data_IF_280231375198
#
_entry.id   IF_280231375198
#
_cell.length_a   1.000
_cell.length_b   1.000
_cell.length_c   1.000
_cell.angle_alpha   90.00
_cell.angle_beta   90.00
_cell.angle_gamma   90.00
#
_symmetry.space_group_name_H-M   'P 1'
#
loop_
_entity.id
_entity.type
_entity.pdbx_description
1 polymer ?
#
# COMPACT_ATOMS: atom_id res chain seq x y z
N UNK A 1 38.99 -30.88 18.01
CA UNK A 1 40.20 -31.02 18.94
C UNK A 1 40.44 -29.62 19.35
N UNK A 2 40.39 -29.14 20.62
CA UNK A 2 41.02 -28.36 21.25
C UNK A 2 40.07 -27.33 22.22
N UNK A 3 39.41 -27.58 22.86
CA UNK A 3 38.58 -26.89 24.14
C UNK A 3 39.82 -26.06 24.62
N UNK A 4 39.23 -24.86 24.80
CA UNK A 4 40.25 -23.85 25.99
C UNK A 4 39.10 -23.51 27.19
N UNK A 5 39.03 -24.00 28.83
CA UNK A 5 38.31 -23.61 29.72
C UNK A 5 38.88 -22.16 30.60
N UNK A 6 37.74 -21.55 31.00
CA UNK A 6 38.54 -20.89 31.83
C UNK A 6 37.26 -20.95 32.97
N UNK A 7 36.92 -22.14 34.23
CA UNK A 7 36.59 -22.22 35.45
C UNK A 7 36.74 -21.45 36.52
N UNK A 8 35.82 -20.74 37.71
CA UNK A 8 36.28 -20.05 38.93
C UNK A 8 35.20 -20.59 39.49
N UNK A 9 34.89 -21.45 40.19
CA UNK A 9 34.41 -21.79 41.49
C UNK A 9 34.09 -21.17 42.29
N UNK A 10 32.97 -20.36 43.82
CA UNK A 10 32.37 -21.77 44.31
C UNK A 10 31.46 -20.54 45.23
N UNK A 11 30.43 -20.66 45.92
CA UNK A 11 30.22 -20.92 46.76
C UNK A 11 28.47 -20.63 47.27
N UNK A 12 27.72 -21.88 47.43
CA UNK A 12 26.42 -22.34 48.33
C UNK A 12 26.19 -21.80 49.77
N UNK A 13 25.12 -21.10 50.25
CA UNK A 13 25.22 -21.17 51.78
C UNK A 13 23.59 -21.14 51.86
N UNK A 14 22.97 -22.50 52.59
CA UNK A 14 21.10 -22.29 52.48
C UNK A 14 21.17 -22.01 53.79
N UNK A 15 20.20 -21.11 53.70
CA UNK A 15 19.42 -21.13 55.13
C UNK A 15 17.76 -20.27 55.30
N UNK A 16 16.92 -21.69 55.46
CA UNK A 16 15.60 -21.63 56.22
C UNK A 16 15.28 -21.24 57.43
N UNK A 17 14.51 -19.99 57.35
CA UNK A 17 13.72 -19.65 58.84
C UNK A 17 12.02 -18.86 58.23
N UNK A 18 11.68 -19.84 58.83
CA UNK A 18 9.91 -19.99 59.10
C UNK A 18 9.56 -18.86 60.34
N UNK A 19 9.11 -18.30 60.26
CA UNK A 19 8.52 -16.97 61.49
C UNK A 19 6.82 -16.56 60.61
N UNK A 20 5.52 -17.59 61.27
CA UNK A 20 4.42 -16.88 60.91
C UNK A 20 4.37 -15.39 61.84
N UNK A 21 3.53 -14.63 61.43
CA UNK A 21 2.86 -13.36 61.65
C UNK A 21 2.03 -12.89 61.28
N UNK A 22 0.71 -13.18 62.28
CA UNK A 22 -0.44 -12.45 61.76
C UNK A 22 -0.50 -10.96 61.42
N UNK A 23 -1.33 -9.99 60.54
CA UNK A 23 -1.76 -8.70 60.55
C UNK A 23 -2.85 -8.76 60.08
N UNK A 24 -3.73 -8.83 61.20
CA UNK A 24 -5.09 -7.68 61.19
C UNK A 24 -5.82 -7.42 60.32
N UNK A 25 -7.17 -8.11 59.82
CA UNK A 25 -8.16 -7.33 58.55
C UNK A 25 -8.44 -5.83 59.13
N UNK A 26 -8.08 -5.21 58.44
CA UNK A 26 -8.38 -3.63 58.02
C UNK A 26 -9.53 -3.64 57.16
N UNK A 27 -10.91 -2.49 57.56
CA UNK A 27 -12.06 -3.07 56.55
C UNK A 27 -11.86 -2.46 54.96
N UNK A 28 -12.85 -3.02 54.62
CA UNK A 28 -12.68 -2.39 52.90
C UNK A 28 -13.50 -1.55 52.55
N UNK A 29 -12.82 -0.81 51.99
CA UNK A 29 -13.70 0.87 51.47
C UNK A 29 -12.17 1.36 50.40
N UNK A 30 -12.32 0.61 49.59
CA UNK A 30 -11.87 1.73 48.12
C UNK A 30 -12.81 1.03 46.84
N UNK A 31 -13.72 1.67 46.67
CA UNK A 31 -14.49 1.38 45.71
C UNK A 31 -13.78 1.80 44.28
N UNK A 32 -12.78 0.88 43.84
CA UNK A 32 -11.83 1.16 42.59
C UNK A 32 -13.30 1.42 41.76
N UNK A 33 -13.44 2.75 41.12
CA UNK A 33 -14.23 3.44 40.06
C UNK A 33 -13.29 2.55 38.81
N UNK A 34 -14.12 1.12 38.25
CA UNK A 34 -13.96 0.48 37.23
C UNK A 34 -14.59 0.85 36.14
N UNK A 35 -13.89 2.21 36.24
CA UNK A 35 -14.00 3.39 34.55
C UNK A 35 -13.23 1.92 33.94
N UNK A 36 -13.72 1.24 33.10
CA UNK A 36 -13.00 0.37 32.21
C UNK A 36 -12.66 1.28 31.02
N UNK A 37 -12.28 1.27 30.37
CA UNK A 37 -11.74 2.40 29.17
C UNK A 37 -12.91 1.54 28.12
N UNK A 38 -13.49 2.27 27.98
CA UNK A 38 -14.84 2.15 26.45
C UNK A 38 -13.72 1.83 25.31
N UNK A 39 -13.64 0.63 25.44
CA UNK A 39 -12.78 0.34 24.13
C UNK A 39 -12.97 0.88 22.88
N UNK A 40 -12.54 1.78 22.01
CA UNK A 40 -12.83 2.20 21.50
C UNK A 40 -13.03 1.37 20.00
N UNK A 41 -14.14 0.73 19.47
CA UNK A 41 -14.09 -0.17 18.65
C UNK A 41 -14.37 0.63 17.69
N UNK A 42 -13.77 0.40 16.53
CA UNK A 42 -13.54 1.15 15.73
C UNK A 42 -14.67 0.59 14.45
N UNK A 43 -14.93 1.75 13.88
CA UNK A 43 -16.34 1.40 13.13
C UNK A 43 -16.05 2.22 11.53
N UNK A 44 -16.03 1.40 10.19
CA UNK A 44 -15.67 1.68 9.25
C UNK A 44 -16.57 2.80 8.60
N UNK A 45 -17.76 2.71 8.98
CA UNK A 45 -19.13 3.55 8.42
C UNK A 45 -18.73 4.85 9.05
N UNK A 46 -17.50 5.27 9.93
CA UNK A 46 -17.49 6.76 10.89
C UNK A 46 -16.73 7.47 9.83
N UNK A 47 -15.52 6.64 9.33
CA UNK A 47 -14.66 7.40 8.72
C UNK A 47 -14.89 8.49 7.12
N UNK A 48 -14.80 9.90 7.51
CA UNK A 48 -14.86 10.37 6.64
C UNK A 48 -13.53 11.26 5.90
N UNK A 49 -13.55 11.16 5.23
CA UNK A 49 -11.98 12.42 4.50
C UNK A 49 -11.81 13.94 5.05
N UNK A 50 -10.87 14.01 5.50
CA UNK A 50 -10.32 14.90 5.88
C UNK A 50 -10.32 16.62 4.86
N UNK A 51 -9.69 15.71 3.45
CA UNK A 51 -9.70 16.69 2.38
C UNK A 51 -10.65 16.42 1.71
N UNK A 52 -11.17 17.82 0.91
CA UNK A 52 -11.98 17.34 -0.18
C UNK A 52 -10.83 17.80 -1.71
N UNK A 53 -10.60 16.89 -2.49
CA UNK A 53 -10.01 16.79 -3.76
C UNK A 53 -10.69 16.75 -5.32
N UNK A 54 -10.42 17.88 -5.59
CA UNK A 54 -10.71 18.17 -7.01
C UNK A 54 -10.00 17.67 -8.05
N UNK A 55 -10.54 17.07 -8.95
CA UNK A 55 -9.97 16.28 -10.35
C UNK A 55 -8.57 17.24 -10.67
N UNK A 56 -7.63 16.88 -11.11
CA UNK A 56 -7.15 17.67 -12.49
C UNK A 56 -6.78 17.50 -13.71
N UNK A 57 -6.46 18.32 -14.49
CA UNK A 57 -6.49 17.68 -16.17
C UNK A 57 -8.02 17.47 -16.50
N UNK A 58 -9.03 18.33 -16.12
CA UNK A 58 -10.14 18.38 -16.48
C UNK A 58 -9.74 18.49 -17.93
N UNK A 59 -9.26 19.30 -18.81
CA UNK A 59 -8.90 19.80 -20.12
C UNK A 59 -9.02 18.83 -21.28
N UNK A 60 -8.94 18.73 -22.12
CA UNK A 60 -9.20 17.36 -23.15
C UNK A 60 -7.55 18.09 -23.75
N UNK A 61 -7.45 18.92 -23.94
CA UNK A 61 -5.85 19.20 -24.84
C UNK A 61 -4.60 19.17 -23.77
N UNK A 62 -4.98 19.34 -22.71
CA UNK A 62 -4.17 19.02 -21.49
C UNK A 62 -3.77 17.64 -21.02
N UNK A 63 -5.23 16.45 -21.27
CA UNK A 63 -4.72 15.32 -21.39
C UNK A 63 -4.13 14.65 -22.48
N UNK A 64 -4.30 15.46 -23.79
CA UNK A 64 -3.90 14.71 -25.01
C UNK A 64 -2.46 15.02 -25.29
N UNK A 65 -2.08 16.15 -24.46
CA UNK A 65 -0.45 16.51 -25.03
C UNK A 65 0.48 15.48 -23.61
N UNK A 66 -0.08 15.40 -22.26
CA UNK A 66 0.59 14.66 -21.50
C UNK A 66 0.42 12.97 -21.66
N UNK A 67 -0.53 12.63 -22.55
CA UNK A 67 -0.36 11.33 -23.06
C UNK A 67 0.71 11.10 -24.32
N UNK A 68 0.63 11.95 -25.18
CA UNK A 68 1.93 12.06 -26.19
C UNK A 68 3.10 11.63 -25.46
N UNK A 69 3.19 12.69 -24.78
CA UNK A 69 4.47 13.05 -23.95
C UNK A 69 4.83 11.46 -23.12
N UNK A 70 3.49 11.12 -22.50
CA UNK A 70 3.81 9.88 -21.58
C UNK A 70 4.71 8.70 -23.38
N UNK A 71 3.78 8.66 -23.82
CA UNK A 71 4.02 7.39 -25.11
C UNK A 71 5.91 7.75 -25.09
N UNK A 72 6.11 8.80 -25.50
CA UNK A 72 7.10 9.38 -25.89
C UNK A 72 8.81 8.96 -24.81
N UNK A 73 7.87 9.00 -23.58
CA UNK A 73 8.80 9.10 -22.46
C UNK A 73 8.39 7.30 -22.44
N UNK A 74 8.03 6.56 -22.10
CA UNK A 74 7.37 5.33 -21.95
C UNK A 74 8.49 3.89 -23.06
N UNK A 75 8.28 4.74 -24.22
CA UNK A 75 9.01 4.26 -25.10
C UNK A 75 10.70 4.40 -25.27
N UNK A 76 10.86 6.09 -25.15
CA UNK A 76 12.02 5.81 -24.84
C UNK A 76 12.82 4.74 -23.80
N UNK A 77 12.10 4.83 -22.46
CA UNK A 77 12.29 4.36 -20.99
C UNK A 77 12.66 2.55 -21.48
N UNK A 78 11.39 2.13 -22.26
CA UNK A 78 11.61 0.78 -22.93
C UNK A 78 12.82 0.50 -24.10
N UNK A 79 13.64 1.33 -24.64
CA UNK A 79 14.57 1.08 -25.88
C UNK A 79 13.63 1.21 -26.75
N UNK A 80 12.40 1.29 -26.90
CA UNK A 80 11.94 1.25 -28.42
C UNK A 80 12.08 2.39 -29.37
N UNK A 81 12.74 1.55 -30.26
CA UNK A 81 12.93 2.84 -31.55
C UNK A 81 12.12 2.97 -32.48
N UNK A 82 11.49 4.22 -33.04
CA UNK A 82 10.19 4.23 -33.62
C UNK A 82 9.06 3.15 -33.46
N UNK A 83 8.53 3.66 -32.26
CA UNK A 83 6.85 3.17 -31.75
C UNK A 83 6.03 3.53 -32.78
N UNK A 84 5.25 2.16 -32.82
CA UNK A 84 4.19 2.40 -34.37
C UNK A 84 3.34 3.30 -33.84
N UNK A 85 2.72 4.01 -34.40
CA UNK A 85 1.52 4.31 -34.17
C UNK A 85 0.08 3.91 -33.86
N UNK A 86 -0.26 4.65 -32.76
CA UNK A 86 -1.74 3.85 -32.01
C UNK A 86 -2.67 4.88 -31.79
N UNK A 87 -3.50 4.26 -32.31
CA UNK A 87 -5.25 5.18 -32.27
C UNK A 87 -5.47 4.22 -30.83
N UNK A 88 -5.67 5.65 -29.57
CA UNK A 88 -6.24 5.34 -28.54
C UNK A 88 -7.68 4.55 -28.54
N UNK A 89 -7.83 3.98 -27.53
CA UNK A 89 -9.09 3.43 -27.50
C UNK A 89 -10.05 3.76 -26.67
N UNK A 90 -9.09 4.59 -25.32
CA UNK A 90 -10.30 5.18 -24.42
C UNK A 90 -9.86 5.54 -23.39
N UNK A 91 -9.80 5.93 -22.05
CA UNK A 91 -9.64 6.25 -21.21
C UNK A 91 -9.88 5.58 -19.85
N UNK A 92 -9.17 4.26 -18.95
CA UNK A 92 -9.04 3.71 -18.17
C UNK A 92 -9.23 4.83 -17.12
N UNK A 93 -10.46 4.82 -16.31
CA UNK A 93 -11.11 5.41 -14.94
C UNK A 93 -10.20 5.20 -13.68
N UNK A 94 -9.86 3.66 -13.90
CA UNK A 94 -8.97 3.06 -12.64
C UNK A 94 -8.07 2.13 -13.01
N UNK A 95 -7.11 2.23 -12.22
CA UNK A 95 -5.70 1.56 -12.05
C UNK A 95 -5.91 -0.08 -12.80
N UNK A 96 -6.90 -0.57 -12.30
CA UNK A 96 -7.43 -2.13 -12.44
C UNK A 96 -8.29 -2.45 -13.16
N UNK A 97 -9.40 -1.01 -14.32
CA UNK A 97 -9.65 -1.36 -15.62
C UNK A 97 -8.43 -1.33 -16.26
N UNK A 98 -7.51 -0.15 -16.42
CA UNK A 98 -6.21 -0.15 -17.37
C UNK A 98 -5.54 -1.52 -17.43
N UNK A 99 -5.29 -2.28 -16.13
CA UNK A 99 -4.36 -3.60 -15.94
C UNK A 99 -5.45 -4.66 -16.75
N UNK A 100 -6.70 -4.67 -16.96
CA UNK A 100 -7.38 -5.72 -17.20
C UNK A 100 -7.64 -5.70 -18.58
N UNK A 101 -7.67 -4.19 -19.13
CA UNK A 101 -7.68 -3.72 -20.88
C UNK A 101 -6.00 -4.33 -20.88
N UNK A 102 -5.07 -3.84 -20.54
CA UNK A 102 -3.56 -4.18 -21.00
C UNK A 102 -3.01 -5.59 -20.94
N UNK A 103 -3.63 -6.36 -19.98
CA UNK A 103 -3.18 -7.70 -20.07
C UNK A 103 -4.32 -8.72 -21.15
N UNK A 104 -5.48 -8.28 -21.32
CA UNK A 104 -6.09 -8.97 -22.65
C UNK A 104 -5.19 -8.62 -23.96
N UNK A 105 -5.18 -7.21 -23.71
CA UNK A 105 -4.62 -6.82 -25.28
C UNK A 105 -2.97 -7.48 -25.32
N UNK A 106 -2.45 -7.48 -24.37
CA UNK A 106 -1.28 -8.41 -24.26
C UNK A 106 -1.30 -9.69 -24.94
N UNK A 107 -2.39 -10.73 -23.72
CA UNK A 107 -2.93 -11.76 -24.46
C UNK A 107 -3.05 -12.22 -25.69
N UNK A 108 -4.19 -11.25 -26.38
CA UNK A 108 -4.66 -11.48 -27.94
C UNK A 108 -3.16 -10.88 -28.54
N UNK A 109 -2.00 -10.11 -28.22
CA UNK A 109 -0.82 -10.11 -28.86
C UNK A 109 0.02 -11.18 -28.61
N UNK A 110 -0.32 -12.35 -28.34
CA UNK A 110 0.30 -13.31 -27.98
C UNK A 110 1.30 -13.44 -26.74
N UNK A 111 1.65 -12.65 -25.86
CA UNK A 111 1.98 -12.57 -24.91
C UNK A 111 0.89 -13.13 -23.54
N UNK A 112 1.30 -14.04 -22.95
CA UNK A 112 -0.02 -14.56 -21.92
C UNK A 112 0.28 -13.62 -20.12
N UNK A 113 -0.44 -13.17 -20.89
CA UNK A 113 -0.38 -11.97 -19.37
C UNK A 113 -1.60 -12.26 -18.58
N UNK A 114 -1.93 -11.83 -17.19
CA UNK A 114 -3.16 -11.89 -16.49
C UNK A 114 -2.90 -10.86 -15.59
N UNK A 115 -4.09 -10.08 -15.00
CA UNK A 115 -4.43 -9.49 -14.01
C UNK A 115 -4.02 -9.44 -12.64
N UNK A 116 -3.72 -9.49 -11.88
CA UNK A 116 -3.35 -9.49 -10.26
C UNK A 116 -3.93 -8.21 -9.74
N UNK A 117 -4.85 -9.35 -9.24
CA UNK A 117 -5.73 -8.49 -8.20
C UNK A 117 -5.16 -7.86 -6.97
N UNK A 118 -4.23 -8.67 -6.57
CA UNK A 118 -3.65 -8.34 -5.25
C UNK A 118 -2.52 -6.86 -5.49
N UNK A 119 -1.57 -7.04 -6.56
CA UNK A 119 -0.77 -5.81 -6.81
C UNK A 119 -1.53 -4.92 -7.74
N UNK A 120 -2.85 -5.01 -8.20
CA UNK A 120 -3.99 -3.98 -9.22
C UNK A 120 -2.27 -3.86 -10.29
N UNK A 121 -2.40 -4.75 -11.21
CA UNK A 121 -1.09 -4.61 -12.19
C UNK A 121 -1.45 -6.02 -13.14
N UNK A 122 -0.77 -5.93 -14.35
CA UNK A 122 -0.46 -6.84 -15.07
C UNK A 122 1.29 -7.86 -15.04
N UNK A 123 0.67 -8.87 -15.16
CA UNK A 123 1.47 -10.13 -14.59
C UNK A 123 2.20 -11.32 -15.56
N UNK A 124 3.12 -11.31 -16.64
CA UNK A 124 3.68 -12.45 -17.30
C UNK A 124 4.74 -13.17 -17.18
N UNK A 125 4.71 -14.25 -17.83
CA UNK A 125 6.37 -14.31 -17.27
C UNK A 125 7.41 -13.92 -18.19
N UNK A 126 8.61 -13.98 -17.05
CA UNK A 126 9.84 -13.41 -17.77
C UNK A 126 10.44 -13.76 -19.47
N UNK A 127 10.72 -13.13 -20.18
CA UNK A 127 10.18 -13.40 -21.84
C UNK A 127 11.93 -14.18 -22.16
N UNK A 128 12.12 -15.10 -22.43
CA UNK A 128 14.04 -15.59 -22.73
C UNK A 128 13.99 -14.12 -23.59
N UNK A 129 15.75 -13.81 -23.11
CA UNK A 129 15.96 -12.20 -24.40
C UNK A 129 15.82 -12.28 -25.32
N UNK A 130 15.79 -13.23 -26.58
CA UNK A 130 15.64 -13.05 -27.68
C UNK A 130 13.96 -12.79 -27.61
N UNK A 131 13.02 -12.58 -27.03
CA UNK A 131 11.93 -11.99 -26.50
C UNK A 131 11.54 -10.68 -26.26
N UNK A 132 12.88 -10.69 -25.24
CA UNK A 132 12.52 -8.83 -24.58
C UNK A 132 11.84 -8.02 -25.29
N UNK A 133 12.69 -7.84 -26.60
CA UNK A 133 12.22 -5.79 -27.39
C UNK A 133 10.77 -6.56 -27.99
N UNK A 134 10.33 -7.81 -28.36
CA UNK A 134 9.30 -8.17 -28.95
C UNK A 134 8.26 -7.65 -27.47
N UNK A 135 8.06 -8.27 -26.34
CA UNK A 135 7.11 -8.22 -25.33
C UNK A 135 7.31 -6.76 -24.62
N UNK A 136 8.08 -6.01 -24.59
CA UNK A 136 8.43 -4.30 -24.27
C UNK A 136 7.30 -3.77 -25.14
N UNK A 137 7.74 -3.95 -26.73
CA UNK A 137 6.67 -3.33 -27.62
C UNK A 137 5.37 -3.69 -27.41
N UNK A 138 5.08 -4.70 -27.59
CA UNK A 138 3.53 -5.31 -26.95
C UNK A 138 2.84 -4.62 -25.56
N UNK A 139 3.64 -5.04 -24.52
CA UNK A 139 3.55 -4.07 -23.29
C UNK A 139 3.07 -2.36 -23.70
N UNK A 140 4.15 -1.87 -24.10
CA UNK A 140 3.83 -0.25 -24.62
C UNK A 140 2.96 0.31 -25.54
N UNK A 141 2.78 -1.30 -26.61
CA UNK A 141 1.32 -0.80 -27.21
C UNK A 141 -0.04 -0.75 -26.76
N UNK A 142 -0.32 -2.02 -25.90
CA UNK A 142 -1.26 -1.66 -25.05
C UNK A 142 -1.76 -1.00 -24.06
N UNK A 143 -0.66 -0.47 -23.29
CA UNK A 143 -0.67 0.30 -22.51
C UNK A 143 -0.83 2.09 -23.15
N UNK A 144 -0.42 2.19 -24.68
CA UNK A 144 -1.06 3.09 -25.42
C UNK A 144 -2.41 3.47 -25.68
N UNK A 145 -3.23 1.51 -26.11
CA UNK A 145 -4.50 1.34 -26.63
C UNK A 145 -5.21 2.30 -25.57
N UNK A 146 -4.72 1.73 -24.32
CA UNK A 146 -5.86 2.00 -23.23
C UNK A 146 -4.95 2.37 -22.04
N UNK A 147 -4.36 3.34 -22.21
CA UNK A 147 -3.71 4.69 -21.00
C UNK A 147 -4.85 4.89 -19.90
N UNK A 148 -4.56 5.10 -19.09
CA UNK A 148 -5.03 5.78 -17.88
C UNK A 148 -5.25 7.39 -18.11
N UNK A 149 -6.55 7.86 -17.45
CA UNK A 149 -6.85 9.05 -17.33
C UNK A 149 -5.84 9.44 -16.72
N UNK A 150 -5.27 11.16 -16.82
CA UNK A 150 -4.08 11.35 -17.04
C UNK A 150 -3.90 11.91 -15.43
N UNK A 151 -5.21 12.75 -14.71
CA UNK A 151 -5.45 12.80 -13.36
C UNK A 151 -5.38 11.94 -12.34
N UNK A 152 -5.29 10.29 -12.84
CA UNK A 152 -4.87 9.46 -11.65
C UNK A 152 -3.74 9.17 -11.96
N UNK A 153 -2.91 9.47 -12.53
CA UNK A 153 -0.91 9.27 -12.72
C UNK A 153 0.00 10.16 -12.41
N UNK A 154 -1.00 11.13 -11.68
CA UNK A 154 -0.44 12.78 -11.39
C UNK A 154 0.60 12.30 -10.73
N UNK A 155 1.83 12.82 -9.72
CA UNK A 155 2.50 12.94 -8.31
C UNK A 155 1.29 13.34 -7.65
N UNK A 156 1.28 12.83 -6.05
CA UNK A 156 0.37 13.23 -5.36
C UNK A 156 0.33 14.47 -4.62
N UNK A 157 -0.54 15.34 -5.28
CA UNK A 157 -0.05 17.04 -4.39
C UNK A 157 -0.51 16.40 -2.77
N UNK A 158 -0.10 17.49 -2.04
CA UNK A 158 0.14 17.64 -0.71
C UNK A 158 -1.54 17.35 0.18
N UNK A 159 -2.39 18.19 -0.38
CA UNK A 159 -3.97 17.43 -0.46
C UNK A 159 -4.19 15.52 -0.40
N UNK A 160 -3.86 15.48 -1.06
CA UNK A 160 -3.96 13.50 -1.53
C UNK A 160 -3.33 13.19 -0.69
N UNK A 161 -1.81 13.74 -0.33
CA UNK A 161 -1.04 12.83 0.83
C UNK A 161 -1.60 12.90 2.03
N UNK A 162 -2.35 14.16 2.35
CA UNK A 162 -2.92 14.11 3.94
C UNK A 162 -4.30 13.50 3.87
N UNK A 163 -5.30 13.00 3.31
CA UNK A 163 -5.74 12.47 2.87
C UNK A 163 -5.31 10.98 3.07
N UNK A 164 -3.86 10.96 2.03
CA UNK A 164 -3.66 9.03 2.25
C UNK A 164 -3.42 9.12 3.41
N UNK A 165 -2.27 9.64 4.23
CA UNK A 165 -2.00 9.43 5.62
C UNK A 165 -3.18 9.50 6.95
N UNK A 166 -4.02 10.09 6.43
CA UNK A 166 -5.12 10.04 7.31
C UNK A 166 -6.24 9.21 7.44
N UNK A 167 -6.36 8.60 6.19
CA UNK A 167 -6.83 7.27 5.53
C UNK A 167 -5.88 5.82 6.16
N UNK A 168 -4.78 6.20 6.13
CA UNK A 168 -4.20 4.86 6.97
C UNK A 168 -4.44 4.74 8.20
N UNK A 169 -3.50 6.01 8.66
CA UNK A 169 -4.36 5.95 10.06
C UNK A 169 -5.24 5.74 11.22
N UNK A 170 -6.85 6.45 10.60
CA UNK A 170 -7.66 6.19 11.35
C UNK A 170 -8.72 4.92 10.48
N UNK A 171 -8.53 4.68 9.38
CA UNK A 171 -9.23 3.57 8.54
C UNK A 171 -8.80 2.15 8.09
N UNK A 172 -7.84 2.40 7.46
CA UNK A 172 -7.07 1.03 6.87
C UNK A 172 -6.26 -0.14 8.18
N UNK A 173 -5.61 1.19 8.90
CA UNK A 173 -4.73 0.23 9.96
C UNK A 173 -5.40 -0.44 10.84
N UNK A 174 -6.54 0.43 11.23
CA UNK A 174 -7.70 -0.36 12.23
C UNK A 174 -7.99 -1.37 11.87
N UNK A 175 -8.78 -1.33 10.07
CA UNK A 175 -9.26 -2.19 9.56
C UNK A 175 -8.30 -3.87 9.60
N UNK A 176 -6.96 -3.40 9.31
CA UNK A 176 -6.34 -4.64 9.20
C UNK A 176 -6.22 -5.61 10.39
N UNK A 177 -5.85 -4.65 11.77
CA UNK A 177 -5.91 -5.24 12.58
C UNK A 177 -7.25 -5.93 13.59
N UNK A 178 -7.99 -5.45 12.69
CA UNK A 178 -9.79 -6.31 13.01
C UNK A 178 -10.13 -7.39 11.69
N UNK A 179 -9.24 -7.49 10.96
CA UNK A 179 -9.21 -8.77 10.17
C UNK A 179 -7.90 -9.73 10.89
N UNK A 180 -7.17 -9.72 11.90
CA UNK A 180 -6.18 -10.18 12.70
C UNK A 180 -4.86 -9.73 12.46
N UNK A 181 -4.62 -8.58 11.41
CA UNK A 181 -3.13 -8.16 10.57
C UNK A 181 -2.58 -7.23 11.81
N UNK A 182 -1.50 -7.81 12.13
CA UNK A 182 -0.28 -6.69 13.03
C UNK A 182 0.23 -5.86 12.08
N UNK A 183 -0.26 -4.39 12.37
CA UNK A 183 0.86 -3.45 11.53
C UNK A 183 1.81 -3.07 12.60
N UNK A 184 2.93 -2.84 12.21
CA UNK A 184 4.10 -2.48 12.61
C UNK A 184 3.94 -0.64 12.43
N UNK A 185 4.10 -0.19 13.49
CA UNK A 185 3.68 1.37 13.52
C UNK A 185 5.08 1.89 14.07
N UNK A 186 6.15 1.26 14.25
CA UNK A 186 6.88 1.43 15.23
C UNK A 186 8.17 2.27 14.77
N UNK A 187 8.00 2.75 13.32
CA UNK A 187 8.79 3.28 12.14
C UNK A 187 7.37 4.25 11.49
N UNK A 188 6.58 4.47 12.04
CA UNK A 188 5.64 5.70 11.46
C UNK A 188 5.91 7.15 11.72
N UNK A 189 6.85 7.90 10.71
CA UNK A 189 7.12 9.17 10.46
C UNK A 189 5.89 10.25 11.43
N UNK A 190 5.38 11.19 11.43
CA UNK A 190 4.92 12.37 11.88
C UNK A 190 4.19 12.43 9.95
N UNK A 191 2.57 12.86 10.06
CA UNK A 191 2.25 13.29 9.26
C UNK A 191 3.25 13.90 8.23
N UNK A 192 2.98 15.88 8.96
CA UNK A 192 3.84 16.59 8.07
C UNK A 192 5.40 15.94 7.56
N UNK A 193 6.34 15.00 8.18
CA UNK A 193 7.60 14.88 7.74
C UNK A 193 7.65 13.85 6.86
N UNK A 194 6.51 13.23 6.64
CA UNK A 194 6.20 11.96 5.85
C UNK A 194 5.71 13.35 4.36
N UNK A 195 4.62 14.05 4.58
CA UNK A 195 4.28 14.79 3.35
C UNK A 195 5.72 15.81 3.09
N UNK A 196 6.23 16.34 3.42
CA UNK A 196 7.55 17.25 3.00
C UNK A 196 8.39 16.32 2.41
N UNK A 197 8.69 15.48 2.53
CA UNK A 197 10.02 13.79 1.85
C UNK A 197 9.09 13.47 0.82
N UNK A 198 7.66 13.38 0.88
CA UNK A 198 7.16 12.20 -0.16
C UNK A 198 7.86 12.11 -1.44
N UNK A 199 7.42 13.54 -1.99
CA UNK A 199 8.10 13.96 -3.45
C UNK A 199 9.43 14.42 -3.30
N UNK A 200 10.53 14.19 -2.45
CA UNK A 200 12.03 14.52 -2.95
C UNK A 200 12.70 13.16 -2.87
N UNK A 201 13.88 13.45 -3.18
CA UNK A 201 15.04 12.47 -3.18
C UNK A 201 14.87 11.78 -1.56
N UNK A 202 14.68 12.61 -0.44
CA UNK A 202 14.33 11.95 0.80
C UNK A 202 13.70 11.24 1.52
N UNK A 203 12.89 11.03 0.49
CA UNK A 203 11.56 10.31 0.72
C UNK A 203 11.47 8.98 1.35
N UNK A 204 10.32 9.07 2.35
CA UNK A 204 10.36 8.06 3.28
C UNK A 204 9.36 7.28 2.79
N UNK A 205 10.33 5.72 2.68
CA UNK A 205 8.83 4.65 2.56
C UNK A 205 8.16 4.39 3.87
N UNK A 206 6.96 4.94 3.87
CA UNK A 206 5.96 4.11 4.97
C UNK A 206 5.06 3.87 4.08
N UNK A 207 4.19 2.53 3.59
CA UNK A 207 3.34 1.83 3.25
C UNK A 207 2.61 1.11 3.94
N UNK A 208 1.80 1.22 5.27
CA UNK A 208 1.45 0.33 6.14
C UNK A 208 0.63 -0.82 5.88
N UNK A 209 -0.28 -0.59 5.31
CA UNK A 209 -1.01 -1.43 4.20
C UNK A 209 -0.04 -2.39 3.67
N UNK A 210 0.36 -2.01 2.90
CA UNK A 210 1.08 -2.93 1.76
C UNK A 210 2.40 -3.30 2.24
N UNK A 211 2.79 -2.74 3.71
CA UNK A 211 4.00 -3.58 4.10
C UNK A 211 3.39 -4.39 5.22
N UNK A 212 2.45 -4.50 5.32
CA UNK A 212 1.43 -5.34 5.97
C UNK A 212 0.52 -7.14 5.53
N UNK A 213 -0.04 -6.90 4.26
CA UNK A 213 -0.24 -7.53 3.25
C UNK A 213 0.71 -8.81 2.57
N UNK A 214 2.01 -8.25 2.55
CA UNK A 214 3.31 -8.94 2.02
C UNK A 214 3.77 -9.86 2.78
N UNK A 215 3.75 -11.17 2.26
CA UNK A 215 3.67 -12.47 2.74
C UNK A 215 2.67 -13.32 3.05
N UNK A 216 1.46 -12.62 3.37
CA UNK A 216 0.17 -13.15 2.95
C UNK A 216 0.34 -14.21 2.12
N UNK A 217 -0.68 -15.44 1.80
CA UNK A 217 -0.47 -16.09 0.71
C UNK A 217 -1.66 -15.64 0.00
N UNK A 218 -1.61 -15.64 -1.55
CA UNK A 218 -2.70 -15.07 -2.41
C UNK A 218 -3.72 -14.62 -2.02
N UNK A 219 -4.77 -15.89 -1.22
CA UNK A 219 -6.16 -16.14 -0.93
C UNK A 219 -6.21 -15.12 0.06
N UNK A 220 -5.34 -15.08 1.13
CA UNK A 220 -5.44 -14.07 2.19
C UNK A 220 -5.50 -12.85 2.19
N UNK A 221 -4.56 -12.39 0.98
CA UNK A 221 -4.20 -10.86 0.08
C UNK A 221 -5.16 -10.95 -0.24
N UNK A 222 -5.97 -11.46 -1.07
CA UNK A 222 -7.14 -10.79 -1.88
C UNK A 222 -8.16 -10.61 -1.10
N UNK A 223 -8.35 -11.32 -0.24
CA UNK A 223 -9.65 -11.37 0.88
C UNK A 223 -9.78 -9.93 1.66
N UNK A 224 -8.67 -9.37 2.19
CA UNK A 224 -8.06 -8.74 2.78
C UNK A 224 -7.71 -7.04 1.91
N UNK A 225 -7.65 -7.33 1.08
CA UNK A 225 -7.40 -6.05 -0.25
C UNK A 225 -8.58 -5.66 0.01
N UNK A 226 -9.77 -6.33 -0.16
CA UNK A 226 -11.12 -6.30 -0.93
C UNK A 226 -11.67 -5.62 0.73
N UNK A 227 -11.35 -6.23 1.85
CA UNK A 227 -12.05 -5.56 3.11
C UNK A 227 -11.23 -3.99 3.41
N UNK A 228 -9.86 -3.94 3.31
CA UNK A 228 -9.37 -3.24 3.77
C UNK A 228 -8.12 -2.56 2.95
N UNK A 229 -9.07 -2.01 1.40
CA UNK A 229 -8.56 -1.29 0.56
C UNK A 229 -7.15 -0.80 0.83
N UNK A 230 -6.10 -0.80 -0.03
CA UNK A 230 -4.84 0.22 0.85
C UNK A 230 -5.07 1.64 0.47
N UNK A 231 -5.83 1.93 -0.61
CA UNK A 231 -6.15 3.65 -0.83
C UNK A 231 -7.82 3.52 -0.26
N UNK A 232 -7.96 5.03 0.34
CA UNK A 232 -9.56 5.67 -0.31
C UNK A 232 -9.84 5.42 -1.94
N UNK A 233 -11.30 4.93 -2.03
CA UNK A 233 -11.82 4.92 -3.27
C UNK A 233 -11.06 6.13 -4.24
N UNK A 234 -11.11 6.02 -5.45
CA UNK A 234 -10.39 7.24 -6.60
C UNK A 234 -11.62 8.27 -6.73
N UNK A 235 -12.69 8.21 -6.09
CA UNK A 235 -13.49 9.52 -6.05
C UNK A 235 -13.06 10.46 -5.25
N UNK A 236 -12.51 9.86 -3.77
CA UNK A 236 -12.31 10.58 -2.61
C UNK A 236 -10.74 11.18 -2.56
N UNK A 237 -10.05 10.44 -3.23
CA UNK A 237 -8.35 10.65 -3.05
C UNK A 237 -7.71 11.11 -4.79
N UNK A 238 -8.47 11.09 -5.57
CA UNK A 238 -8.41 11.60 -7.38
C UNK A 238 -9.67 12.89 -7.84
N UNK A 239 -11.10 13.13 -6.84
CA UNK A 239 -12.37 13.90 -7.40
C UNK A 239 -12.65 13.65 -8.41
N UNK A 240 -13.10 11.96 -8.81
CA UNK A 240 -13.53 11.42 -9.98
C UNK A 240 -15.31 11.54 -9.25
N UNK A 241 -16.13 12.31 -9.79
CA UNK A 241 -17.13 11.81 -9.72
C UNK A 241 -17.80 10.54 -11.17
N UNK A 242 -18.56 9.68 -10.18
CA UNK A 242 -18.92 8.72 -11.64
C UNK A 242 -19.92 9.61 -12.45
#
# INVERSE_FOLDING_TARGET
MKTKFAAVTAAAVTAVLTLSGCATTAPSTSAAATGSPTEKVWDPETWTPTEKIERRMTEADERERWYESQLARNAAFLGIRNPPAVTRRGWATSRQEQARWSAQCMTERGVPATYNEVMVGVTYDTPPPSQEAAVKLVSWTCDALFPIDPSLDQEFSDAQLRLLYDYWDQYAIPCLEDHGITVDTSQRPSKETWLAAFNTPERISWWPVQDSIMGLTDARSAEVSEACPVQPPDSMLFGYSE
#
